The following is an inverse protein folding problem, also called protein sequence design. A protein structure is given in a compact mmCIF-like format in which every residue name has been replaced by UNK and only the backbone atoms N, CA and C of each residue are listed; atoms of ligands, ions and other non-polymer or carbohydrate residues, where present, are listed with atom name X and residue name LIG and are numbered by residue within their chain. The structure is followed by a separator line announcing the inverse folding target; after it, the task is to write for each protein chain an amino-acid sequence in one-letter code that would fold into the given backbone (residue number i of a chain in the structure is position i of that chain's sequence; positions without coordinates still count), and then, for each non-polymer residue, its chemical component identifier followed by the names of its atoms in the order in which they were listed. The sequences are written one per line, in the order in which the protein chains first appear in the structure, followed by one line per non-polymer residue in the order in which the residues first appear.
data_IF_259073118673
#
_entry.id   IF_259073118673
#
_cell.length_a   1.000
_cell.length_b   1.000
_cell.length_c   1.000
_cell.angle_alpha   90.00
_cell.angle_beta   90.00
_cell.angle_gamma   90.00
#
_symmetry.space_group_name_H-M   'P 1'
#
loop_
_entity.id
_entity.type
_entity.pdbx_description
1 polymer ?
#
# COMPACT_ATOMS: atom_id res chain seq x y z
N UNK A 1 -5.91 -10.69 26.53
CA UNK A 1 -5.51 -11.55 25.70
C UNK A 1 -6.21 -10.89 24.44
N UNK A 2 -5.58 -10.02 23.78
CA UNK A 2 -6.20 -9.73 22.03
C UNK A 2 -5.47 -10.90 21.33
N UNK A 3 -6.22 -11.09 20.33
CA UNK A 3 -6.07 -12.53 19.66
C UNK A 3 -4.37 -11.99 18.42
N UNK A 4 -3.26 -12.11 18.49
CA UNK A 4 -2.65 -11.93 17.68
C UNK A 4 -2.68 -12.14 15.90
N UNK A 5 -3.03 -11.66 15.20
CA UNK A 5 -3.77 -12.22 14.00
C UNK A 5 -2.22 -11.02 12.93
N UNK A 6 -1.16 -12.10 13.51
CA UNK A 6 0.06 -11.95 12.24
C UNK A 6 -0.67 -12.56 11.23
N UNK A 7 -0.91 -12.34 10.43
CA UNK A 7 -1.77 -12.75 8.85
C UNK A 7 -1.01 -11.97 7.53
N UNK A 8 -0.53 -11.88 6.71
CA UNK A 8 -0.76 -11.76 5.64
C UNK A 8 0.00 -10.37 5.42
N UNK A 9 1.17 -9.65 5.17
CA UNK A 9 1.22 -8.76 4.54
C UNK A 9 1.78 -8.94 3.05
N UNK A 10 1.31 -8.39 2.34
CA UNK A 10 1.44 -8.29 0.83
C UNK A 10 0.83 -9.45 0.04
N UNK A 11 -0.32 -11.10 0.86
CA UNK A 11 -0.62 -11.42 0.11
C UNK A 11 -1.88 -12.27 -0.28
N UNK A 12 -3.03 -10.46 -0.10
CA UNK A 12 -4.38 -10.52 -1.09
C UNK A 12 -4.77 -10.06 -1.66
N UNK A 13 -3.75 -8.73 -2.41
CA UNK A 13 -3.65 -7.75 -3.24
C UNK A 13 -4.10 -7.81 -4.62
N UNK A 14 -3.94 -9.48 -4.83
CA UNK A 14 -4.45 -9.92 -6.37
C UNK A 14 -4.76 -11.04 -6.34
N UNK A 15 -5.67 -11.69 -5.78
CA UNK A 15 -6.67 -12.88 -6.16
C UNK A 15 -7.81 -12.45 -6.72
N UNK A 16 -7.61 -11.55 -7.93
CA UNK A 16 -8.42 -11.05 -9.26
C UNK A 16 -9.03 -11.36 -9.61
N UNK A 17 -8.84 -12.97 -10.63
CA UNK A 17 -9.14 -13.65 -11.87
C UNK A 17 -8.78 -15.12 -11.44
N UNK A 18 -9.64 -15.69 -10.65
CA UNK A 18 -9.62 -17.27 -10.63
C UNK A 18 -10.40 -17.79 -9.22
N UNK A 19 -11.79 -18.16 -9.48
CA UNK A 19 -13.00 -19.00 -9.07
C UNK A 19 -13.45 -19.25 -9.43
N UNK A 20 -13.70 -20.47 -10.52
CA UNK A 20 -14.65 -21.39 -10.73
C UNK A 20 -13.98 -22.98 -10.76
N UNK A 21 -14.07 -23.53 -9.73
CA UNK A 21 -14.19 -25.18 -10.14
C UNK A 21 -14.83 -25.99 -8.70
N UNK A 22 -15.56 -26.35 -9.09
CA UNK A 22 -16.69 -27.47 -8.15
C UNK A 22 -16.06 -27.50 -6.59
N UNK A 23 -16.94 -27.33 -5.80
CA UNK A 23 -17.47 -28.30 -4.42
C UNK A 23 -19.34 -27.70 -4.08
N UNK A 24 -19.85 -28.18 -3.98
CA UNK A 24 -21.27 -28.03 -3.90
C UNK A 24 -21.84 -27.94 -2.06
N UNK A 25 -21.34 -27.15 -0.71
CA UNK A 25 -21.95 -27.11 -0.02
C UNK A 25 -21.22 -25.29 0.43
N UNK A 26 -21.98 -24.51 1.53
CA UNK A 26 -21.80 -23.22 1.87
C UNK A 26 -21.50 -22.07 0.86
N UNK A 27 -22.26 -21.18 0.78
CA UNK A 27 -22.49 -20.29 -0.42
C UNK A 27 -21.26 -19.09 0.29
N UNK A 28 -20.03 -19.74 -0.46
CA UNK A 28 -19.30 -18.20 -1.20
C UNK A 28 -19.61 -17.79 -2.46
N UNK A 29 -20.71 -16.55 -2.33
CA UNK A 29 -20.48 -16.24 -3.63
C UNK A 29 -19.69 -15.56 -4.27
N UNK A 30 -19.12 -16.63 -5.34
CA UNK A 30 -18.22 -15.96 -6.38
C UNK A 30 -18.25 -14.77 -6.38
N UNK A 31 -17.68 -13.83 -5.93
CA UNK A 31 -17.88 -12.38 -6.24
C UNK A 31 -17.25 -12.13 -7.72
N UNK A 32 -18.28 -11.49 -8.44
CA UNK A 32 -18.55 -11.93 -10.31
C UNK A 32 -16.89 -10.47 -9.95
N UNK A 33 -16.67 -10.34 -11.13
CA UNK A 33 -15.61 -9.33 -11.38
C UNK A 33 -16.57 -8.32 -12.12
N UNK A 34 -17.14 -7.05 -11.70
CA UNK A 34 -17.48 -6.24 -12.69
C UNK A 34 -16.88 -5.08 -12.89
N UNK A 35 -16.99 -4.40 -14.11
CA UNK A 35 -15.86 -3.53 -14.72
C UNK A 35 -17.43 -2.48 -14.89
N UNK A 36 -17.06 -1.36 -14.86
CA UNK A 36 -17.78 -0.22 -15.56
C UNK A 36 -17.02 0.66 -15.58
N UNK A 37 -17.24 1.80 -16.57
CA UNK A 37 -16.27 2.72 -17.80
C UNK A 37 -17.50 3.86 -17.92
N UNK A 38 -17.27 5.46 -17.75
CA UNK A 38 -17.82 6.48 -18.39
C UNK A 38 -18.55 6.33 -20.02
N UNK A 39 -17.28 5.69 -20.72
CA UNK A 39 -17.64 6.32 -22.21
C UNK A 39 -17.37 5.10 -23.14
N UNK A 40 -17.05 3.94 -22.69
CA UNK A 40 -17.05 2.89 -23.52
C UNK A 40 -16.93 1.42 -22.51
N UNK A 41 -17.46 0.40 -22.95
CA UNK A 41 -16.85 -0.93 -22.64
C UNK A 41 -17.40 -1.90 -24.25
N UNK A 42 -16.05 -1.87 -25.02
CA UNK A 42 -15.89 -2.27 -26.00
C UNK A 42 -15.38 -3.94 -26.19
N UNK A 43 -15.43 -4.93 -27.21
CA UNK A 43 -14.91 -6.19 -27.12
C UNK A 43 -14.58 -6.56 -28.72
N UNK A 44 -13.63 -6.40 -28.55
CA UNK A 44 -12.42 -6.68 -30.25
C UNK A 44 -11.96 -7.83 -30.23
N UNK A 45 -13.07 -9.14 -30.98
CA UNK A 45 -12.44 -9.99 -31.23
C UNK A 45 -11.49 -9.95 -31.74
N UNK A 46 -11.64 -9.35 -33.01
CA UNK A 46 -10.37 -9.51 -34.35
C UNK A 46 -8.83 -9.33 -33.23
N UNK A 47 -8.79 -8.23 -32.15
CA UNK A 47 -7.46 -7.75 -31.49
C UNK A 47 -7.57 -8.56 -30.61
N UNK A 48 -8.51 -9.69 -29.96
CA UNK A 48 -8.33 -10.53 -28.76
C UNK A 48 -8.60 -9.39 -27.41
N UNK A 49 -9.14 -8.24 -27.77
CA UNK A 49 -9.03 -7.75 -26.29
C UNK A 49 -10.33 -6.93 -25.57
N UNK A 50 -11.18 -7.35 -24.30
CA UNK A 50 -11.88 -5.74 -23.69
C UNK A 50 -11.38 -5.00 -23.19
N UNK A 51 -11.94 -4.12 -23.49
CA UNK A 51 -11.80 -2.31 -23.27
C UNK A 51 -12.93 -1.78 -22.59
N UNK A 52 -11.86 -1.11 -21.54
CA UNK A 52 -13.16 -0.41 -20.58
C UNK A 52 -12.05 1.29 -20.60
N UNK A 53 -13.02 2.41 -20.65
CA UNK A 53 -12.91 3.77 -21.85
C UNK A 53 -13.39 4.43 -20.67
N UNK A 54 -12.89 5.45 -20.05
CA UNK A 54 -12.98 6.12 -18.91
C UNK A 54 -13.44 6.52 -17.86
N UNK A 55 -12.41 7.11 -17.12
CA UNK A 55 -12.48 6.36 -15.44
C UNK A 55 -12.87 4.80 -15.51
N UNK A 56 -12.40 4.28 -16.12
CA UNK A 56 -12.45 2.58 -16.06
C UNK A 56 -12.48 1.85 -14.28
N UNK A 57 -13.23 1.10 -13.78
CA UNK A 57 -13.37 0.70 -12.59
C UNK A 57 -13.71 -1.05 -12.98
N UNK A 58 -12.71 -1.42 -12.12
CA UNK A 58 -12.18 -3.37 -11.75
C UNK A 58 -12.74 -3.39 -10.52
N UNK A 59 -14.03 -3.73 -9.76
CA UNK A 59 -13.99 -4.19 -8.60
C UNK A 59 -14.39 -5.88 -8.74
N UNK A 60 -13.75 -6.52 -7.35
CA UNK A 60 -13.91 -8.06 -6.88
C UNK A 60 -13.76 -7.75 -5.43
N UNK A 61 -15.11 -8.01 -4.56
CA UNK A 61 -14.88 -7.86 -3.17
C UNK A 61 -14.48 -6.51 -2.79
N UNK A 62 -13.30 -6.21 -2.05
CA UNK A 62 -12.88 -5.63 -1.66
C UNK A 62 -11.69 -4.73 -2.15
N UNK A 63 -11.53 -5.61 -3.32
CA UNK A 63 -10.10 -4.89 -4.15
C UNK A 63 -11.19 -3.73 -5.35
N UNK A 64 -10.18 -2.87 -5.79
CA UNK A 64 -10.64 -2.44 -6.62
C UNK A 64 -9.31 -1.59 -7.66
N UNK A 65 -9.74 -1.59 -8.49
CA UNK A 65 -8.86 -1.12 -10.02
C UNK A 65 -9.52 -0.10 -10.69
N UNK A 66 -8.47 1.10 -10.71
CA UNK A 66 -9.04 2.19 -11.29
C UNK A 66 -8.06 2.95 -12.12
N UNK A 67 -8.60 3.34 -13.62
CA UNK A 67 -7.63 4.10 -14.56
C UNK A 67 -8.43 4.40 -15.46
N UNK A 68 -7.74 5.80 -16.54
CA UNK A 68 -8.67 6.05 -17.36
C UNK A 68 -8.98 4.92 -18.69
N UNK A 69 -8.03 3.92 -18.68
CA UNK A 69 -8.69 2.96 -19.67
C UNK A 69 -8.23 1.71 -18.93
N UNK A 70 -8.68 0.34 -19.03
CA UNK A 70 -8.47 -1.08 -18.73
C UNK A 70 -8.66 -1.60 -19.91
N UNK A 71 -7.45 -2.57 -19.92
CA UNK A 71 -7.54 -3.57 -21.36
C UNK A 71 -7.41 -4.71 -21.26
N UNK A 72 -8.15 -5.52 -21.31
CA UNK A 72 -7.80 -7.02 -21.17
C UNK A 72 -7.81 -8.09 -22.17
N UNK A 73 -6.37 -8.66 -22.35
CA UNK A 73 -6.17 -9.18 -23.63
C UNK A 73 -6.18 -10.82 -23.08
N UNK A 74 -6.63 -11.58 -24.20
CA UNK A 74 -7.01 -12.70 -24.31
C UNK A 74 -6.87 -13.81 -25.11
N UNK A 75 -6.79 -15.00 -25.48
CA UNK A 75 -6.88 -15.49 -26.00
C UNK A 75 -8.00 -17.09 -26.07
N UNK A 76 -7.96 -17.71 -26.82
CA UNK A 76 -9.15 -18.80 -27.10
C UNK A 76 -8.52 -20.09 -27.26
N UNK A 77 -9.23 -20.76 -26.21
CA UNK A 77 -8.54 -22.20 -26.30
C UNK A 77 -9.78 -23.04 -27.29
N UNK A 78 -9.07 -24.49 -27.62
CA UNK A 78 -9.82 -25.48 -28.81
C UNK A 78 -11.48 -25.47 -28.35
N UNK A 79 -11.82 -25.29 -27.55
CA UNK A 79 -13.04 -25.25 -26.91
C UNK A 79 -13.92 -23.76 -27.16
N UNK A 80 -12.83 -22.77 -27.08
CA UNK A 80 -13.22 -21.47 -27.48
C UNK A 80 -13.64 -20.69 -25.79
N UNK A 81 -12.92 -21.08 -25.15
CA UNK A 81 -12.81 -20.54 -23.83
C UNK A 81 -12.11 -19.20 -23.68
N UNK A 82 -12.13 -18.50 -23.30
CA UNK A 82 -11.79 -17.30 -23.39
C UNK A 82 -10.56 -16.71 -21.97
N UNK A 83 -9.36 -17.21 -22.18
CA UNK A 83 -8.20 -16.82 -21.15
C UNK A 83 -7.58 -16.01 -21.18
N UNK A 84 -7.34 -15.04 -20.32
CA UNK A 84 -7.05 -14.25 -19.62
C UNK A 84 -5.75 -14.03 -20.39
N UNK A 85 -4.75 -13.06 -20.50
CA UNK A 85 -3.10 -13.29 -20.74
C UNK A 85 -2.72 -12.04 -20.09
N UNK A 86 -3.14 -10.90 -19.86
CA UNK A 86 -2.64 -9.68 -19.80
C UNK A 86 -3.66 -9.05 -18.90
N UNK A 87 -3.78 -7.78 -17.91
CA UNK A 87 -4.29 -6.56 -18.34
C UNK A 87 -3.79 -5.15 -18.41
N UNK A 88 -3.83 -4.52 -18.68
CA UNK A 88 -3.22 -3.19 -18.75
C UNK A 88 -4.39 -2.22 -18.20
N UNK A 89 -3.75 -1.50 -17.26
CA UNK A 89 -4.31 -0.11 -16.42
C UNK A 89 -3.82 0.96 -16.81
N UNK A 90 -4.24 1.97 -17.57
CA UNK A 90 -3.36 2.97 -17.94
C UNK A 90 -4.07 4.40 -18.05
N UNK A 91 -2.94 5.27 -17.51
CA UNK A 91 -3.51 6.61 -16.90
C UNK A 91 -4.27 6.44 -16.22
N UNK A 92 -3.10 6.82 -14.93
CA UNK A 92 -3.21 7.42 -13.32
C UNK A 92 -3.61 5.94 -12.95
N UNK A 93 -3.46 4.74 -13.13
CA UNK A 93 -3.72 3.40 -12.45
C UNK A 93 -3.40 3.92 -11.20
N UNK A 94 -4.42 2.77 -10.86
CA UNK A 94 -4.27 2.96 -8.81
C UNK A 94 -5.06 1.84 -8.43
N UNK A 95 -4.50 1.13 -7.39
CA UNK A 95 -5.37 0.01 -6.92
C UNK A 95 -5.69 -0.34 -5.80
N UNK A 96 -6.48 -0.20 -5.27
CA UNK A 96 -7.00 -0.18 -3.66
C UNK A 96 -7.51 -1.52 -3.85
N UNK A 97 -6.90 -2.40 -2.12
CA UNK A 97 -7.47 -3.43 -1.59
C UNK A 97 -7.09 -3.16 0.20
N UNK A 98 -8.26 -2.99 0.90
CA UNK A 98 -8.09 -2.77 2.29
C UNK A 98 -7.60 -1.51 2.81
N UNK A 99 -6.82 -1.31 3.08
CA UNK A 99 -6.06 -0.03 3.18
C UNK A 99 -4.98 0.42 2.30
N UNK A 100 -3.98 -0.89 1.59
CA UNK A 100 -3.33 -0.60 0.70
C UNK A 100 -3.69 0.29 -0.37
N UNK A 101 -2.81 0.77 -0.94
CA UNK A 101 -2.98 1.45 -2.46
C UNK A 101 -1.62 1.59 -3.14
N UNK A 102 -1.71 1.37 -4.56
CA UNK A 102 -0.67 1.50 -5.64
C UNK A 102 -1.05 2.41 -6.34
N UNK A 103 -0.73 3.01 -7.03
CA UNK A 103 -0.88 4.09 -7.39
C UNK A 103 0.23 4.46 -8.72
N UNK A 104 0.59 4.57 -9.85
CA UNK A 104 1.16 4.68 -11.45
C UNK A 104 0.85 5.10 -12.53
N UNK A 105 1.46 5.66 -13.71
CA UNK A 105 0.61 5.62 -14.69
C UNK A 105 0.22 4.67 -15.73
N UNK A 106 0.87 3.47 -15.09
CA UNK A 106 0.46 2.19 -15.58
C UNK A 106 1.06 0.96 -14.94
N UNK A 107 -0.22 0.19 -14.74
CA UNK A 107 0.17 -0.85 -14.18
C UNK A 107 -0.17 -2.11 -15.45
N UNK A 108 0.60 -3.45 -15.36
CA UNK A 108 0.23 -4.33 -16.11
C UNK A 108 0.23 -5.70 -15.55
N UNK A 109 -1.13 -6.38 -15.22
CA UNK A 109 -0.79 -7.76 -14.58
C UNK A 109 -0.82 -8.88 -15.78
N UNK A 110 0.12 -9.71 -15.74
CA UNK A 110 0.18 -11.12 -16.00
C UNK A 110 -0.56 -12.12 -15.67
N UNK A 111 -1.13 -13.18 -16.18
CA UNK A 111 -1.70 -14.54 -16.20
C UNK A 111 -0.79 -15.78 -16.59
N UNK A 112 -0.68 -16.63 -15.98
CA UNK A 112 -0.41 -17.89 -16.32
C UNK A 112 -0.97 -19.13 -16.85
N UNK A 113 -0.37 -20.05 -17.72
CA UNK A 113 -1.14 -20.66 -17.74
C UNK A 113 -2.61 -21.32 -17.80
N UNK A 114 -2.53 -21.53 -16.25
CA UNK A 114 -3.66 -21.91 -15.41
C UNK A 114 -4.60 -20.31 -14.76
N UNK A 115 -4.66 -19.58 -15.61
CA UNK A 115 -5.11 -18.64 -15.48
C UNK A 115 -5.50 -17.95 -14.03
N UNK A 116 -4.14 -18.08 -13.21
CA UNK A 116 -3.62 -17.56 -12.27
C UNK A 116 -2.77 -16.47 -12.22
N UNK A 117 -2.37 -15.50 -10.91
CA UNK A 117 -1.68 -14.23 -11.36
C UNK A 117 -0.21 -14.54 -11.79
N UNK A 118 0.39 -14.45 -12.23
CA UNK A 118 1.99 -14.50 -11.98
C UNK A 118 3.06 -13.06 -12.03
N UNK A 119 2.76 -12.55 -12.56
CA UNK A 119 3.20 -11.10 -12.00
C UNK A 119 2.46 -9.82 -12.51
N UNK A 120 2.96 -8.57 -11.81
CA UNK A 120 2.01 -7.27 -11.63
C UNK A 120 3.52 -6.47 -11.99
N UNK A 121 3.32 -5.39 -12.95
CA UNK A 121 4.88 -4.21 -13.25
C UNK A 121 3.64 -3.29 -13.23
N UNK A 122 4.55 -2.23 -12.56
CA UNK A 122 3.59 -0.98 -12.23
C UNK A 122 5.15 0.40 -12.85
N UNK A 123 4.29 1.25 -13.24
CA UNK A 123 5.71 1.90 -14.27
C UNK A 123 5.14 3.52 -14.12
N UNK A 124 6.26 4.36 -13.79
CA UNK A 124 6.24 5.83 -13.80
C UNK A 124 5.47 6.17 -12.75
N UNK A 125 6.26 6.82 -11.65
CA UNK A 125 6.05 7.35 -10.54
C UNK A 125 4.94 6.17 -9.80
N UNK A 126 5.44 5.42 -9.73
CA UNK A 126 4.94 4.04 -8.56
C UNK A 126 5.08 5.01 -7.30
N UNK A 127 3.77 4.69 -6.86
CA UNK A 127 3.76 4.64 -5.23
C UNK A 127 2.81 3.36 -3.94
N UNK A 128 3.59 3.45 -3.52
CA UNK A 128 2.66 2.15 -2.77
C UNK A 128 2.51 2.68 -1.11
N UNK A 129 1.65 2.83 -0.64
CA UNK A 129 0.76 3.00 0.75
C UNK A 129 0.22 1.70 1.31
N UNK A 130 0.90 2.06 1.90
CA UNK A 130 0.11 0.93 3.40
C UNK A 130 -0.41 1.55 4.80
N UNK A 131 -0.91 1.21 5.87
CA UNK A 131 -1.72 2.09 7.21
C UNK A 131 0.40 2.30 8.09
N UNK A 132 1.28 1.44 7.45
CA UNK A 132 2.53 1.69 8.04
C UNK A 132 3.80 2.39 7.45
N UNK A 133 3.67 2.24 5.90
CA UNK A 133 5.20 2.22 5.35
C UNK A 133 4.08 3.44 3.99
N UNK A 134 5.95 4.02 3.47
CA UNK A 134 5.18 4.73 2.23
C UNK A 134 6.50 4.43 1.43
N UNK A 135 6.33 3.31 -0.11
CA UNK A 135 7.25 3.27 -1.15
C UNK A 135 7.25 3.98 -1.98
N UNK A 136 8.20 4.36 -2.66
CA UNK A 136 8.21 4.59 -4.81
C UNK A 136 9.30 4.41 -5.07
N UNK A 137 9.10 4.39 -6.28
CA UNK A 137 10.04 3.98 -7.17
C UNK A 137 9.12 4.61 -8.77
N UNK A 138 10.16 4.56 -9.70
CA UNK A 138 10.34 5.14 -11.06
C UNK A 138 9.16 3.35 -11.72
N UNK A 139 9.32 2.19 -11.18
CA UNK A 139 9.22 0.69 -11.66
C UNK A 139 8.81 -0.11 -9.78
N UNK A 140 8.24 -0.94 -10.02
CA UNK A 140 7.95 -1.96 -9.36
C UNK A 140 7.47 -3.04 -10.30
N UNK A 141 7.88 -4.71 -9.76
CA UNK A 141 7.63 -5.55 -10.16
C UNK A 141 7.33 -6.33 -9.06
N UNK A 142 6.11 -7.17 -9.04
CA UNK A 142 5.84 -8.05 -7.90
C UNK A 142 5.66 -9.63 -8.81
N UNK A 143 6.13 -10.82 -8.51
CA UNK A 143 6.36 -12.14 -9.25
C UNK A 143 5.57 -12.57 -7.65
N UNK A 144 4.44 -13.84 -8.07
CA UNK A 144 3.65 -14.55 -7.69
C UNK A 144 4.48 -15.69 -6.63
N UNK A 145 4.63 -16.32 -7.75
CA UNK A 145 5.75 -17.70 -7.52
C UNK A 145 6.60 -17.45 -6.59
N UNK A 146 7.74 -16.52 -6.77
CA UNK A 146 8.25 -16.45 -5.85
C UNK A 146 8.46 -15.34 -4.32
N UNK A 147 7.53 -14.31 -4.39
CA UNK A 147 6.72 -13.72 -3.62
C UNK A 147 7.98 -12.18 -2.99
N UNK A 148 8.34 -12.34 -4.42
CA UNK A 148 9.23 -10.90 -4.27
C UNK A 148 8.83 -9.80 -4.78
N UNK A 149 9.13 -8.93 -4.06
CA UNK A 149 8.57 -7.21 -4.92
C UNK A 149 9.80 -6.45 -5.11
N UNK A 150 10.10 -6.01 -6.58
CA UNK A 150 11.07 -5.84 -6.95
C UNK A 150 11.01 -4.12 -7.11
N UNK A 151 11.53 -3.32 -6.40
CA UNK A 151 11.61 -1.23 -6.83
C UNK A 151 12.48 -1.31 -7.47
N UNK A 152 12.43 -0.41 -8.64
CA UNK A 152 13.74 -0.16 -9.20
C UNK A 152 13.74 1.70 -10.01
N UNK A 153 14.59 2.50 -9.38
CA UNK A 153 14.46 4.00 -9.96
C UNK A 153 14.00 4.83 -9.11
N UNK A 154 14.57 5.60 -8.40
CA UNK A 154 14.62 6.66 -7.17
C UNK A 154 13.97 6.30 -6.24
N UNK A 155 13.95 5.08 -5.94
CA UNK A 155 13.51 4.02 -4.50
C UNK A 155 13.66 4.96 -3.32
N UNK A 156 12.58 5.15 -2.83
CA UNK A 156 12.41 5.42 -1.22
C UNK A 156 11.76 5.27 -0.41
N UNK A 157 12.03 4.41 0.59
CA UNK A 157 11.20 3.80 1.47
C UNK A 157 10.71 4.39 2.50
N UNK A 158 9.60 4.63 3.27
CA UNK A 158 9.74 5.49 4.95
C UNK A 158 8.28 4.59 5.86
N UNK A 159 9.24 4.37 7.18
CA UNK A 159 8.30 3.85 7.80
C UNK A 159 8.05 4.33 9.38
N UNK A 160 7.57 4.94 9.51
CA UNK A 160 7.21 6.07 10.90
C UNK A 160 8.23 7.66 10.12
N UNK A 161 9.95 7.10 11.35
CA UNK A 161 10.17 8.11 10.86
C UNK A 161 11.56 7.53 10.16
N UNK A 162 11.82 6.51 10.02
CA UNK A 162 12.15 5.93 9.32
C UNK A 162 12.37 6.44 7.69
N UNK A 163 13.56 6.73 7.25
CA UNK A 163 13.58 6.73 5.58
C UNK A 163 15.24 5.63 5.06
N UNK A 164 14.49 5.58 3.97
CA UNK A 164 15.74 4.21 3.18
C UNK A 164 15.52 4.79 1.87
N UNK A 165 16.71 5.31 1.38
CA UNK A 165 16.88 5.87 -0.26
C UNK A 165 17.85 4.90 -0.67
N UNK A 166 17.41 4.39 -1.91
CA UNK A 166 18.49 3.91 -2.83
C UNK A 166 17.58 3.44 -4.43
N UNK A 167 18.81 2.57 -5.08
CA UNK A 167 18.49 2.57 -6.36
C UNK A 167 17.57 1.57 -7.10
N UNK A 168 17.52 0.32 -6.57
CA UNK A 168 16.97 -0.67 -6.42
C UNK A 168 16.36 -1.43 -4.71
N UNK A 169 15.33 -1.70 -4.59
CA UNK A 169 15.01 -2.53 -3.59
C UNK A 169 14.44 -3.58 -3.45
N UNK A 170 14.65 -4.79 -2.88
CA UNK A 170 13.86 -6.16 -3.09
C UNK A 170 12.65 -6.39 -1.80
N UNK A 171 12.07 -6.87 -1.76
CA UNK A 171 10.94 -7.40 -0.48
C UNK A 171 10.74 -8.71 -0.57
N UNK A 172 11.07 -9.56 -0.05
CA UNK A 172 10.87 -10.95 0.01
C UNK A 172 9.55 -11.11 1.01
N UNK A 173 8.49 -11.47 0.57
CA UNK A 173 7.20 -11.24 1.50
C UNK A 173 6.94 -12.60 2.21
N UNK A 174 7.51 -13.78 1.94
CA UNK A 174 7.77 -14.87 2.58
C UNK A 174 8.59 -14.71 3.67
N UNK A 175 9.89 -14.37 3.86
CA UNK A 175 10.76 -13.96 5.07
C UNK A 175 10.54 -12.66 5.94
N UNK A 176 9.68 -11.82 5.09
CA UNK A 176 9.71 -10.41 5.59
C UNK A 176 10.95 -9.53 5.25
N UNK A 177 11.88 -9.86 4.52
CA UNK A 177 13.22 -9.40 4.34
C UNK A 177 13.50 -8.26 3.20
N UNK A 178 13.73 -7.15 3.65
CA UNK A 178 13.62 -5.68 2.73
C UNK A 178 15.73 -5.82 2.43
N UNK A 179 15.75 -5.86 1.01
CA UNK A 179 17.04 -5.44 0.96
C UNK A 179 17.02 -4.25 -0.08
N UNK A 180 17.72 -3.20 0.16
CA UNK A 180 18.16 -2.65 -0.85
C UNK A 180 19.34 -2.25 -1.33
N UNK A 181 19.26 -1.95 -2.67
CA UNK A 181 20.52 -2.08 -3.26
C UNK A 181 20.96 -0.22 -3.97
N UNK A 182 22.21 -0.12 -4.18
CA UNK A 182 22.71 0.84 -4.87
C UNK A 182 22.72 0.63 -6.64
N UNK A 183 22.98 2.30 -7.26
CA UNK A 183 23.00 1.92 -8.45
C UNK A 183 24.17 0.82 -9.14
N UNK A 184 24.31 0.20 -9.79
CA UNK A 184 25.49 -0.96 -10.17
C UNK A 184 26.17 0.10 -11.59
N UNK A 185 27.31 0.68 -11.87
CA UNK A 185 27.83 0.94 -12.54
C UNK A 185 28.18 0.01 -13.80
N UNK A 186 27.38 0.92 -14.74
CA UNK A 186 27.39 -0.09 -16.02
C UNK A 186 28.84 -0.94 -16.47
N UNK A 187 30.12 -0.32 -16.01
CA UNK A 187 31.60 -0.61 -16.37
C UNK A 187 31.79 -1.69 -15.39
N UNK A 188 31.36 -2.22 -14.58
CA UNK A 188 32.15 -3.07 -13.07
C UNK A 188 33.21 -2.24 -12.49
N UNK A 189 33.30 -1.30 -12.59
CA UNK A 189 33.78 -0.03 -11.36
C UNK A 189 33.68 -0.26 -10.13
N UNK A 190 34.01 -0.58 -8.77
CA UNK A 190 33.34 -0.71 -7.69
C UNK A 190 33.66 0.80 -7.57
N UNK A 191 32.59 1.63 -7.42
CA UNK A 191 32.00 3.08 -6.62
C UNK A 191 30.73 3.93 -7.49
N UNK A 192 30.11 4.25 -6.36
CA UNK A 192 29.23 5.32 -6.26
C UNK A 192 28.00 5.10 -6.34
N UNK A 193 27.21 4.50 -5.92
CA UNK A 193 25.83 3.89 -5.36
C UNK A 193 26.01 4.14 -3.73
N UNK A 194 25.63 4.90 -3.22
CA UNK A 194 25.17 4.35 -1.58
C UNK A 194 24.03 4.43 -1.08
N UNK A 195 23.50 3.35 -0.66
CA UNK A 195 22.17 2.91 0.04
C UNK A 195 22.67 3.68 1.10
N UNK A 196 21.51 4.87 1.57
CA UNK A 196 21.22 5.67 2.56
C UNK A 196 20.33 4.86 3.49
N UNK A 197 20.27 4.71 4.96
CA UNK A 197 19.38 4.74 5.78
C UNK A 197 19.34 5.76 7.17
N UNK A 198 18.08 6.61 7.70
CA UNK A 198 18.08 7.20 8.56
C UNK A 198 17.05 6.40 9.56
N UNK A 199 17.49 5.72 10.66
CA UNK A 199 16.89 4.83 11.88
C UNK A 199 16.29 5.96 12.90
N UNK A 200 15.81 6.02 13.16
CA UNK A 200 15.36 6.68 14.65
C UNK A 200 14.99 5.67 15.70
N UNK A 201 15.67 5.32 16.69
CA UNK A 201 15.35 3.84 17.47
C UNK A 201 14.30 3.88 18.94
N UNK A 202 14.27 5.26 19.28
CA UNK A 202 13.13 5.88 20.44
C UNK A 202 12.10 6.65 19.29
N UNK A 203 11.46 6.73 18.67
CA UNK A 203 10.24 7.48 18.18
C UNK A 203 8.86 7.71 19.07
N UNK A 204 8.83 7.00 20.18
CA UNK A 204 7.63 6.99 21.19
C UNK A 204 7.75 7.82 21.96
N UNK A 205 8.69 8.98 21.94
CA UNK A 205 8.97 10.22 22.90
C UNK A 205 9.06 11.10 22.06
N UNK A 206 8.03 11.66 21.18
CA UNK A 206 7.54 12.93 21.31
C UNK A 206 6.08 13.36 21.82
N UNK A 207 6.81 13.35 23.13
CA UNK A 207 5.45 13.70 24.48
C UNK A 207 6.51 14.28 25.53
N UNK A 208 7.45 14.96 25.32
CA UNK A 208 7.95 15.63 26.63
C UNK A 208 6.79 16.82 26.80
N UNK A 209 5.62 16.52 27.91
CA UNK A 209 5.20 16.93 29.19
C UNK A 209 6.36 18.04 29.90
N UNK A 210 6.37 19.06 29.76
CA UNK A 210 7.57 19.87 31.09
C UNK A 210 6.00 20.46 31.93
N UNK A 211 6.88 19.54 32.79
CA UNK A 211 6.08 19.72 34.30
C UNK A 211 6.66 20.15 34.87
N UNK A 212 6.67 20.93 35.54
CA UNK A 212 7.62 21.80 36.42
C UNK A 212 7.33 22.48 37.75
N UNK A 213 8.31 21.19 38.19
CA UNK A 213 8.11 21.03 39.65
C UNK A 213 8.81 21.88 39.86
N UNK A 214 7.93 22.95 41.03
CA UNK A 214 8.83 24.46 41.22
C UNK A 214 8.42 23.64 43.03
N UNK A 215 9.67 23.27 43.81
CA UNK A 215 9.77 22.32 45.01
C UNK A 215 9.20 23.47 46.38
N UNK A 216 8.72 22.64 47.18
CA UNK A 216 8.21 23.01 48.85
C UNK A 216 9.20 23.11 49.53
N UNK A 217 9.18 24.67 50.18
CA UNK A 217 10.09 25.00 51.48
C UNK A 217 8.65 26.23 51.93
N UNK A 218 8.44 26.31 53.34
CA UNK A 218 8.67 26.06 54.04
C UNK A 218 7.69 25.92 55.55
N UNK A 219 7.09 25.02 56.71
CA UNK A 219 6.59 24.84 57.40
C UNK A 219 6.94 25.21 58.88
N UNK A 220 7.08 26.58 59.56
CA UNK A 220 6.28 26.28 60.90
C UNK A 220 5.94 27.71 61.19
N UNK A 221 5.05 28.46 62.03
CA UNK A 221 4.33 27.82 62.96
C UNK A 221 3.51 29.27 63.84
N UNK A 222 2.14 28.76 64.63
CA UNK A 222 1.24 29.16 65.70
C UNK A 222 2.02 31.13 65.60
N UNK A 223 0.42 31.86 65.50
CA UNK A 223 -0.35 32.25 66.75
C UNK A 223 -1.74 32.80 65.95
N UNK A 224 -3.17 32.60 66.36
CA UNK A 224 -3.67 32.94 67.37
C UNK A 224 -4.39 33.80 66.89
N UNK A 225 -6.02 33.66 67.01
CA UNK A 225 -7.34 34.46 67.27
C UNK A 225 -8.06 34.90 65.81
N UNK A 226 -9.35 34.16 65.88
CA UNK A 226 -10.77 34.40 65.54
C UNK A 226 -10.97 35.76 66.41
N UNK A 227 -12.30 36.39 65.39
CA UNK A 227 -12.88 36.84 64.51
C UNK A 227 -13.33 38.33 65.21
N UNK A 228 -13.27 39.67 63.76
CA UNK A 228 -14.33 40.77 63.93
C UNK A 228 -14.67 40.91 62.63
N UNK A 229 -16.30 41.25 62.64
CA UNK A 229 -16.68 41.70 61.26
C UNK A 229 -17.15 43.11 62.01
N UNK A 230 -17.01 43.82 61.39
CA UNK A 230 -18.22 44.63 61.31
C UNK A 230 -18.06 45.52 59.74
N UNK A 231 -19.45 45.96 58.90
CA UNK A 231 -20.12 46.27 57.98
C UNK A 231 -20.43 47.73 58.62
N UNK A 232 -19.82 48.69 57.32
CA UNK A 232 -20.44 50.19 57.07
C UNK A 232 -19.20 50.93 56.62
N UNK A 233 -19.58 51.60 55.84
CA UNK A 233 -20.78 52.76 55.44
C UNK A 233 -20.73 53.07 54.03
N UNK A 234 -21.90 53.34 53.60
CA UNK A 234 -21.73 54.08 52.45
C UNK A 234 -21.22 55.27 52.65
N UNK A 235 -20.71 56.23 51.44
CA UNK A 235 -20.86 57.75 51.51
C UNK A 235 -21.16 58.43 49.75
N UNK A 236 -22.26 58.75 49.01
CA UNK A 236 -22.12 59.56 47.97
C UNK A 236 -21.28 59.42 46.68
#
# INVERSE_FOLDING_TARGET
MKSLRLMSFFLPVLMLICAVVSSPAYANKAQALEIEADNSLEWDRNNKTFMAKGNAVASNGDARVYADALIAHYTENESGDIIIKKIVASGNARTEKSDDVITAREMVAFMNAQNKLDRIEARKNVKITTPNEKATSDKAVYSFSTEIASMSGNVKLTRGANVMLGQKAEFNLKTNVARLFSAKKENGAAGAGRVRGVFYVDADKADVQFEQDAAAEDTQAQSEQQPTKPYTGLNN
#
